data_IF_540068900521
#
_entry.id   IF_540068900521
#
_cell.length_a   1.000
_cell.length_b   1.000
_cell.length_c   1.000
_cell.angle_alpha   90.00
_cell.angle_beta   90.00
_cell.angle_gamma   90.00
#
_symmetry.space_group_name_H-M   'P 1'
#
loop_
_entity.id
_entity.type
_entity.pdbx_description
1 polymer ?
#
# COMPACT_ATOMS: atom_id res chain seq x y z
N UNK A 1 22.27 -1.31 2.28
CA UNK A 1 21.38 0.09 1.49
C UNK A 1 21.00 0.64 2.35
N UNK A 2 20.85 1.90 1.67
CA UNK A 2 20.17 2.95 2.20
C UNK A 2 18.40 3.24 2.32
N UNK A 3 17.62 2.91 2.48
CA UNK A 3 15.93 2.94 3.11
C UNK A 3 15.65 4.00 2.07
N UNK A 4 15.37 4.47 1.06
CA UNK A 4 15.00 5.53 0.48
C UNK A 4 14.14 6.32 1.57
N UNK A 5 14.10 7.39 2.21
CA UNK A 5 13.55 8.16 3.43
C UNK A 5 12.16 8.78 2.85
N UNK A 6 11.66 8.65 2.06
CA UNK A 6 10.91 9.25 1.73
C UNK A 6 9.78 7.93 1.46
N UNK A 7 10.25 6.84 1.03
CA UNK A 7 9.52 5.78 1.33
C UNK A 7 8.83 5.38 2.70
N UNK A 8 9.49 5.42 3.52
CA UNK A 8 9.46 5.40 5.14
C UNK A 8 8.22 6.16 5.98
N UNK A 9 8.69 7.52 5.43
CA UNK A 9 7.63 8.53 5.65
C UNK A 9 6.37 8.43 4.48
N UNK A 10 6.29 7.91 3.64
CA UNK A 10 4.83 7.35 3.33
C UNK A 10 4.32 6.34 3.65
N UNK A 11 5.04 5.51 4.24
CA UNK A 11 4.47 4.19 4.50
C UNK A 11 3.58 4.47 6.58
N UNK A 12 4.68 5.49 7.03
CA UNK A 12 3.85 5.85 8.66
C UNK A 12 2.82 6.34 8.18
N UNK A 13 3.04 7.31 7.44
CA UNK A 13 1.56 8.46 6.93
C UNK A 13 0.18 7.46 6.74
N UNK A 14 0.51 6.72 5.55
CA UNK A 14 -0.52 5.75 5.53
C UNK A 14 -0.99 4.85 6.98
N UNK A 15 -0.32 4.20 7.20
CA UNK A 15 -0.73 3.56 9.54
C UNK A 15 -1.34 4.26 9.63
N UNK A 16 -0.53 5.61 9.70
CA UNK A 16 -1.51 6.41 10.56
C UNK A 16 -2.91 6.76 10.19
N UNK A 17 -2.92 7.40 8.89
CA UNK A 17 -4.31 7.68 8.21
C UNK A 17 -5.36 5.76 8.14
N UNK A 18 -4.83 5.14 8.25
CA UNK A 18 -5.46 3.58 8.12
C UNK A 18 -6.08 4.08 9.76
N UNK A 19 -5.34 3.82 10.79
CA UNK A 19 -5.90 4.01 12.43
C UNK A 19 -6.64 4.99 12.68
N UNK A 20 -6.52 6.25 11.98
CA UNK A 20 -7.05 7.38 12.32
C UNK A 20 -8.94 7.45 11.64
N UNK A 21 -8.68 6.41 10.44
CA UNK A 21 -9.79 6.66 9.78
C UNK A 21 -10.81 5.62 10.53
N UNK A 22 -10.17 4.37 10.55
CA UNK A 22 -10.67 3.10 11.59
C UNK A 22 -11.22 2.95 12.52
N UNK A 23 -10.86 4.00 13.05
CA UNK A 23 -11.36 4.99 14.76
C UNK A 23 -12.59 5.42 14.23
N UNK A 24 -12.71 6.71 13.85
CA UNK A 24 -13.44 7.79 13.18
C UNK A 24 -14.46 6.88 12.72
N UNK A 25 -14.99 5.98 12.22
CA UNK A 25 -15.99 4.87 12.36
C UNK A 25 -16.52 5.01 13.13
N UNK A 26 -15.49 4.32 14.06
CA UNK A 26 -16.69 3.69 15.21
C UNK A 26 -17.20 4.90 16.65
N UNK A 27 -17.19 6.35 15.81
CA UNK A 27 -17.68 7.40 16.30
C UNK A 27 -18.78 8.00 15.15
N UNK A 28 -18.84 7.39 13.91
CA UNK A 28 -19.82 8.27 12.91
C UNK A 28 -19.24 9.40 12.04
N UNK A 29 -17.89 9.76 12.44
CA UNK A 29 -17.77 11.10 12.20
C UNK A 29 -15.98 11.20 11.29
N UNK A 30 -16.45 10.89 10.25
CA UNK A 30 -14.98 10.77 9.00
C UNK A 30 -15.39 12.17 8.31
N UNK A 31 -15.42 13.01 8.73
CA UNK A 31 -15.49 14.05 7.98
C UNK A 31 -13.99 14.97 8.62
N UNK A 32 -13.26 14.84 8.54
CA UNK A 32 -11.98 15.48 9.26
C UNK A 32 -10.89 14.88 10.19
N UNK A 33 -9.59 14.93 9.83
CA UNK A 33 -8.45 14.50 10.58
C UNK A 33 -7.81 15.77 10.75
N UNK A 34 -7.62 16.29 12.45
CA UNK A 34 -6.65 17.40 12.16
C UNK A 34 -4.99 16.67 12.42
N UNK A 35 -4.06 17.15 11.56
CA UNK A 35 -2.61 16.59 11.56
C UNK A 35 -1.90 17.98 11.20
N UNK A 36 -0.56 17.47 11.99
CA UNK A 36 0.31 17.96 11.55
C UNK A 36 1.51 17.60 10.20
N UNK A 37 1.95 18.00 9.57
CA UNK A 37 2.67 17.25 8.29
C UNK A 37 4.38 18.39 8.63
N UNK A 38 5.63 17.66 9.27
CA UNK A 38 6.68 17.98 9.16
C UNK A 38 7.50 18.51 7.62
N UNK A 39 7.68 20.05 7.81
CA UNK A 39 8.13 20.72 7.26
C UNK A 39 9.58 19.98 5.72
N UNK A 40 10.24 19.31 6.38
CA UNK A 40 10.92 18.65 5.44
C UNK A 40 10.72 17.00 4.67
N UNK A 41 10.20 16.46 5.60
CA UNK A 41 10.35 14.91 5.40
C UNK A 41 8.97 14.32 4.71
N UNK A 42 7.44 15.84 5.13
CA UNK A 42 6.46 15.30 5.04
C UNK A 42 5.76 14.31 5.54
N UNK A 43 6.39 13.85 6.79
CA UNK A 43 6.19 12.78 8.21
C UNK A 43 4.21 13.46 8.67
N UNK A 44 3.37 12.91 8.97
CA UNK A 44 2.16 13.02 9.32
C UNK A 44 2.15 12.75 11.25
N UNK A 45 1.81 13.25 11.72
CA UNK A 45 1.49 13.16 12.82
C UNK A 45 -0.01 13.81 13.57
N UNK A 46 -0.53 13.43 14.77
CA UNK A 46 -2.04 13.76 15.25
C UNK A 46 -1.78 13.82 17.02
N UNK A 47 -1.46 15.27 17.26
CA UNK A 47 -1.50 15.59 19.00
C UNK A 47 -2.70 15.49 19.38
N UNK A 48 -2.79 14.74 19.94
CA UNK A 48 -4.23 15.00 21.23
C UNK A 48 -4.09 16.10 22.39
N UNK A 49 -2.68 16.51 23.05
CA UNK A 49 -2.15 16.35 24.00
C UNK A 49 -0.97 17.96 24.05
N UNK A 50 -0.26 17.69 22.93
CA UNK A 50 0.34 19.06 22.38
C UNK A 50 0.56 19.54 21.39
N UNK A 51 0.71 20.52 20.76
CA UNK A 51 0.52 21.30 19.65
C UNK A 51 2.05 21.20 18.87
N UNK A 52 2.93 20.28 18.33
CA UNK A 52 3.84 20.42 17.61
C UNK A 52 4.65 22.20 17.53
N UNK A 53 6.03 22.00 17.65
CA UNK A 53 6.42 23.37 17.05
C UNK A 53 6.43 23.50 15.74
N UNK A 54 6.07 24.75 15.78
CA UNK A 54 5.66 25.23 14.36
C UNK A 54 6.82 25.43 13.36
N UNK A 55 8.16 25.79 13.80
CA UNK A 55 9.10 25.70 12.89
C UNK A 55 9.19 24.06 11.84
N UNK A 56 9.33 23.46 12.93
CA UNK A 56 9.19 22.47 12.26
C UNK A 56 8.01 21.84 11.47
N UNK A 57 6.75 21.95 12.09
CA UNK A 57 5.47 21.33 11.67
C UNK A 57 4.46 22.90 11.10
N UNK A 58 3.95 21.89 10.40
CA UNK A 58 2.64 22.99 9.57
C UNK A 58 1.39 22.16 10.08
N UNK A 59 0.42 22.64 10.03
CA UNK A 59 -1.01 22.61 11.15
C UNK A 59 -1.56 22.41 9.28
N UNK A 60 -2.41 20.93 9.47
CA UNK A 60 -3.18 20.80 8.85
C UNK A 60 -4.91 19.98 8.54
N UNK A 61 -5.40 19.96 7.85
CA UNK A 61 -6.84 18.76 7.99
C UNK A 61 -6.94 18.56 6.40
N UNK A 62 -6.80 17.01 6.50
CA UNK A 62 -7.44 15.98 6.12
C UNK A 62 -8.99 15.75 6.07
N UNK A 63 -9.50 15.71 5.30
CA UNK A 63 -10.84 15.85 4.48
C UNK A 63 -11.43 15.24 3.61
N UNK A 64 -12.54 14.08 4.19
CA UNK A 64 -13.25 13.33 2.98
C UNK A 64 -13.95 14.53 2.05
N UNK A 65 -14.27 14.66 0.94
CA UNK A 65 -15.30 15.47 0.25
C UNK A 65 -16.04 14.69 -0.34
N UNK A 66 -17.21 14.96 -0.63
CA UNK A 66 -18.09 14.06 -1.26
C UNK A 66 -18.12 14.86 -2.61
N UNK A 67 -17.47 13.87 -3.42
CA UNK A 67 -18.18 14.66 -5.16
C UNK A 67 -19.29 14.47 -5.44
N UNK A 68 -20.20 15.24 -6.17
CA UNK A 68 -21.67 15.29 -6.47
C UNK A 68 -21.57 14.06 -8.36
N UNK A 69 -20.48 13.40 -8.33
CA UNK A 69 -20.33 12.32 -8.97
C UNK A 69 -20.58 11.20 -8.55
N UNK A 70 -21.02 9.99 -10.09
CA UNK A 70 -21.22 8.98 -9.28
C UNK A 70 -19.96 8.01 -8.41
N UNK A 71 -18.71 8.47 -8.71
CA UNK A 71 -17.20 8.13 -8.46
C UNK A 71 -16.84 7.81 -6.79
N UNK A 72 -17.84 8.76 -5.89
CA UNK A 72 -17.55 8.75 -4.67
C UNK A 72 -17.21 10.05 -4.31
N UNK A 73 -16.15 9.87 -2.98
CA UNK A 73 -15.72 11.25 -2.70
C UNK A 73 -14.18 11.08 -2.87
N UNK A 74 -13.49 12.04 -2.08
CA UNK A 74 -12.20 12.30 -1.99
C UNK A 74 -10.96 12.84 -0.95
N UNK A 75 -10.39 12.29 -0.52
CA UNK A 75 -9.49 13.03 0.87
C UNK A 75 -8.61 14.14 0.02
N UNK A 76 -9.15 15.56 0.79
CA UNK A 76 -8.36 16.78 0.15
C UNK A 76 -7.78 17.06 1.51
N UNK A 77 -6.69 17.70 1.28
CA UNK A 77 -6.02 18.44 2.75
C UNK A 77 -6.06 20.23 2.50
N UNK A 78 -6.28 20.55 3.67
CA UNK A 78 -6.49 21.83 3.77
C UNK A 78 -5.35 22.42 5.21
N UNK A 79 -5.30 23.61 5.07
CA UNK A 79 -4.53 24.51 5.50
C UNK A 79 -5.30 24.76 6.56
N UNK A 80 -5.19 24.58 8.17
CA UNK A 80 -5.49 25.46 9.22
C UNK A 80 -4.68 26.90 9.44
N UNK A 81 -5.72 27.97 8.89
CA UNK A 81 -5.43 29.01 9.42
C UNK A 81 -6.61 29.58 10.77
N UNK A 82 -5.78 30.80 11.82
CA UNK A 82 -6.75 31.21 12.26
C UNK A 82 -8.07 31.67 11.84
N UNK A 83 -8.29 32.26 11.02
CA UNK A 83 -9.19 32.67 10.11
C UNK A 83 -10.22 31.56 9.27
N UNK A 84 -10.35 30.42 9.42
CA UNK A 84 -10.96 29.31 8.64
C UNK A 84 -10.18 28.34 7.95
N UNK A 85 -10.79 27.77 7.53
CA UNK A 85 -10.00 26.89 5.75
C UNK A 85 -9.71 27.25 4.66
N UNK A 86 -8.32 26.96 4.33
CA UNK A 86 -8.15 27.53 3.15
C UNK A 86 -7.67 26.53 2.68
N UNK A 87 -7.43 26.69 0.92
CA UNK A 87 -6.88 25.68 0.09
C UNK A 87 -5.52 25.85 0.90
N UNK A 88 -5.04 24.34 0.45
CA UNK A 88 -3.54 23.65 0.79
C UNK A 88 -2.64 24.82 0.26
N UNK A 89 -1.41 26.07 0.85
CA UNK A 89 -0.47 26.31 0.32
C UNK A 89 0.76 25.27 0.41
N UNK A 90 1.02 24.90 -0.58
CA UNK A 90 2.61 24.41 0.02
C UNK A 90 3.27 25.07 0.62
N UNK A 91 3.79 26.68 1.03
CA UNK A 91 4.54 27.13 1.51
C UNK A 91 4.95 26.78 2.75
N UNK A 92 5.95 26.93 2.71
CA UNK A 92 6.63 26.24 3.91
C UNK A 92 7.26 24.97 4.06
N UNK A 93 6.90 24.33 3.20
CA UNK A 93 7.25 23.05 2.95
C UNK A 93 8.44 22.53 1.94
N UNK A 94 9.50 21.93 1.91
CA UNK A 94 9.74 21.21 0.92
C UNK A 94 9.44 20.52 -0.11
N UNK A 95 10.09 20.67 -1.10
CA UNK A 95 9.68 19.49 -2.37
C UNK A 95 9.61 18.71 -2.19
N UNK A 96 10.63 17.85 -1.32
CA UNK A 96 10.51 16.23 -0.45
C UNK A 96 9.28 16.18 0.11
N UNK A 97 8.89 17.34 0.99
CA UNK A 97 7.77 17.35 1.91
C UNK A 97 6.36 16.97 1.81
N UNK A 98 6.40 17.86 0.06
CA UNK A 98 5.50 18.14 -0.89
C UNK A 98 4.92 16.82 -1.22
N UNK A 99 5.93 16.00 -2.15
CA UNK A 99 5.89 14.78 -2.75
C UNK A 99 5.48 13.84 -2.14
N UNK A 100 5.87 13.62 -0.58
CA UNK A 100 5.52 12.73 0.56
C UNK A 100 4.26 12.97 0.58
N UNK A 101 3.29 13.93 0.69
CA UNK A 101 2.56 13.92 1.53
C UNK A 101 1.39 14.33 0.17
N UNK A 102 1.57 14.24 -1.34
CA UNK A 102 1.07 14.29 -2.29
C UNK A 102 0.86 12.62 -2.73
N UNK A 103 2.32 11.84 -2.64
CA UNK A 103 1.91 10.54 -3.02
C UNK A 103 1.16 10.00 -1.70
N UNK A 104 1.50 10.26 -0.67
CA UNK A 104 0.13 9.37 0.84
C UNK A 104 -1.00 9.68 0.07
N UNK A 105 -1.63 11.28 -0.03
CA UNK A 105 -2.90 11.66 -0.39
C UNK A 105 -3.43 10.65 -1.80
N UNK A 106 -2.66 10.85 -2.82
CA UNK A 106 -2.79 10.13 -4.38
C UNK A 106 -3.04 8.65 -3.53
N UNK A 107 -2.54 7.91 -2.79
CA UNK A 107 -1.87 6.41 -2.52
C UNK A 107 -3.59 6.41 -1.65
N UNK A 108 -4.30 7.18 -0.51
CA UNK A 108 -5.27 6.89 -0.22
C UNK A 108 -6.14 6.77 -1.23
N UNK A 109 -6.25 7.96 -1.71
CA UNK A 109 -8.03 8.11 -2.74
C UNK A 109 -7.82 7.60 -3.81
N UNK A 110 -6.42 6.49 -4.20
CA UNK A 110 -6.37 5.34 -5.20
C UNK A 110 -7.10 4.21 -4.72
N UNK A 111 -7.15 3.81 -3.30
CA UNK A 111 -7.88 3.05 -2.55
C UNK A 111 -8.86 2.89 -2.13
N UNK A 112 -9.79 4.66 -1.66
CA UNK A 112 -11.07 4.72 -1.68
C UNK A 112 -11.77 5.29 -2.92
N UNK A 113 -11.30 5.80 -3.92
CA UNK A 113 -12.14 5.72 -4.85
C UNK A 113 -12.27 4.46 -6.00
N UNK A 114 -11.62 3.11 -5.97
CA UNK A 114 -11.76 2.00 -6.69
C UNK A 114 -12.72 1.33 -6.42
N UNK A 115 -12.96 1.17 -4.95
CA UNK A 115 -13.65 0.61 -3.93
C UNK A 115 -15.18 1.20 -4.15
N UNK A 116 -15.35 2.49 -3.82
CA UNK A 116 -16.48 3.32 -3.36
C UNK A 116 -17.35 3.17 -4.33
N UNK A 117 -17.37 3.01 -5.51
CA UNK A 117 -17.91 2.57 -6.69
C UNK A 117 -18.56 1.75 -6.54
N UNK A 118 -18.72 1.00 -5.42
CA UNK A 118 -20.07 -0.16 -5.41
C UNK A 118 -20.86 -0.82 -3.87
N UNK A 119 -20.05 -0.24 -2.81
CA UNK A 119 -20.46 -1.09 -1.76
C UNK A 119 -20.18 0.35 -0.17
N UNK A 120 -20.02 1.74 0.19
CA UNK A 120 -20.08 2.40 0.72
C UNK A 120 -18.43 2.47 1.53
N UNK A 121 -18.70 3.64 2.22
CA UNK A 121 -17.25 3.43 3.49
C UNK A 121 -16.98 2.51 4.43
N UNK A 122 -18.08 1.52 4.80
CA UNK A 122 -17.47 0.64 5.54
C UNK A 122 -16.69 -0.39 4.93
N UNK A 123 -16.78 -0.89 3.61
CA UNK A 123 -15.90 -2.15 3.47
C UNK A 123 -15.08 -1.22 2.73
N UNK A 124 -15.33 -0.28 1.92
CA UNK A 124 -13.66 0.32 1.43
C UNK A 124 -12.81 0.53 2.99
N UNK A 125 -13.23 0.78 4.17
CA UNK A 125 -12.62 0.56 5.23
C UNK A 125 -11.76 -0.89 5.50
N UNK A 126 -12.75 -1.41 5.86
CA UNK A 126 -12.39 -3.04 6.21
C UNK A 126 -11.60 -3.39 5.22
N UNK A 127 -11.28 -2.79 3.68
CA UNK A 127 -10.46 -3.21 2.65
C UNK A 127 -8.91 -2.50 2.79
N UNK A 128 -8.99 -1.55 3.09
CA UNK A 128 -8.03 -0.43 4.13
C UNK A 128 -6.99 -0.75 4.83
N UNK A 129 -7.96 -1.29 6.16
CA UNK A 129 -7.45 -2.34 7.01
C UNK A 129 -7.28 -3.61 6.47
N UNK A 130 -6.08 -4.35 6.14
CA UNK A 130 -6.19 -5.15 5.07
C UNK A 130 -5.20 -4.88 3.58
N UNK A 131 -5.59 -3.82 3.21
CA UNK A 131 -4.47 -3.15 2.55
C UNK A 131 -3.15 -2.62 3.34
N UNK A 132 -2.32 -3.20 2.81
CA UNK A 132 -0.60 -2.67 3.28
C UNK A 132 -0.67 -1.48 1.90
N UNK A 133 0.15 -0.80 2.61
CA UNK A 133 0.58 0.66 1.72
C UNK A 133 2.08 0.30 1.88
N UNK A 134 2.21 -0.17 0.58
CA UNK A 134 3.82 -0.37 -0.01
C UNK A 134 4.76 0.46 -0.63
N UNK A 135 5.88 -0.23 0.12
CA UNK A 135 6.94 0.27 -0.13
C UNK A 135 7.42 0.64 -2.22
N UNK A 136 7.97 1.44 -1.98
CA UNK A 136 8.92 1.70 -3.57
C UNK A 136 9.31 0.70 -4.43
N UNK A 137 9.25 0.54 -5.48
CA UNK A 137 9.25 -1.51 -5.55
C UNK A 137 7.90 -1.47 -5.81
N UNK A 138 6.98 -1.37 -5.32
CA UNK A 138 5.53 -1.37 -5.61
C UNK A 138 4.76 -1.47 -7.12
N UNK A 139 5.35 -0.76 -7.63
CA UNK A 139 4.78 -0.08 -9.16
C UNK A 139 5.09 -1.69 -10.03
N UNK A 140 5.86 -2.29 -9.88
CA UNK A 140 5.82 -3.63 -10.97
C UNK A 140 4.84 -4.26 -9.87
N UNK A 141 5.11 -4.51 -9.12
CA UNK A 141 3.71 -5.48 -8.04
C UNK A 141 2.53 -5.55 -7.82
N UNK A 142 2.31 -3.96 -8.32
CA UNK A 142 0.55 -3.46 -8.47
C UNK A 142 0.38 -3.62 -9.99
N UNK A 143 1.52 -3.20 -11.07
CA UNK A 143 0.65 -3.64 -12.56
C UNK A 143 0.86 -5.26 -12.85
N UNK A 144 1.27 -5.74 -12.06
CA UNK A 144 1.57 -7.43 -12.12
C UNK A 144 0.70 -7.83 -11.11
N UNK A 145 -0.09 -7.56 -10.20
CA UNK A 145 -0.96 -8.18 -9.21
C UNK A 145 -2.59 -8.66 -9.86
N UNK A 146 -2.81 -9.53 -9.77
CA UNK A 146 -4.36 -9.93 -10.21
C UNK A 146 -4.90 -10.92 -9.14
N UNK A 147 -6.22 -10.16 -9.10
CA UNK A 147 -7.12 -10.52 -7.92
C UNK A 147 -7.73 -12.09 -8.41
N UNK A 148 -7.02 -13.06 -8.50
CA UNK A 148 -7.98 -14.40 -9.52
C UNK A 148 -7.32 -15.86 -8.76
N UNK A 149 -8.15 -16.35 -8.64
CA UNK A 149 -7.69 -17.42 -8.79
C UNK A 149 -7.01 -18.44 -9.36
N UNK A 150 -6.37 -19.75 -9.02
CA UNK A 150 -5.67 -20.18 -9.83
C UNK A 150 -5.85 -20.94 -11.44
N UNK A 151 -7.36 -20.98 -11.65
CA UNK A 151 -7.86 -21.51 -12.87
C UNK A 151 -8.22 -20.68 -13.71
N UNK A 152 -7.93 -19.38 -13.25
CA UNK A 152 -8.34 -18.11 -13.79
C UNK A 152 -6.79 -17.69 -14.36
N UNK A 153 -5.66 -17.63 -13.52
CA UNK A 153 -4.53 -17.36 -13.70
C UNK A 153 -4.06 -18.49 -14.71
N UNK A 154 -4.27 -20.05 -14.78
CA UNK A 154 -3.63 -20.70 -15.94
C UNK A 154 -4.22 -20.58 -17.14
N UNK A 155 -5.35 -20.42 -17.19
CA UNK A 155 -6.32 -19.92 -18.50
C UNK A 155 -5.68 -18.38 -18.77
N UNK A 156 -5.13 -17.63 -18.41
CA UNK A 156 -4.34 -15.94 -18.47
C UNK A 156 -2.89 -16.48 -19.52
N UNK A 157 -2.68 -17.31 -18.12
CA UNK A 157 -0.81 -17.91 -19.24
C UNK A 157 -0.97 -18.79 -19.83
N UNK A 158 -2.20 -19.27 -20.19
CA UNK A 158 -2.09 -20.57 -21.42
C UNK A 158 -1.39 -20.38 -22.95
N UNK A 159 -1.81 -19.23 -23.04
CA UNK A 159 -1.20 -18.57 -24.52
C UNK A 159 0.25 -18.08 -24.25
N UNK A 160 0.99 -17.95 -22.84
CA UNK A 160 1.53 -16.66 -22.84
C UNK A 160 3.10 -17.76 -22.95
N UNK A 161 4.09 -17.06 -23.51
CA UNK A 161 5.72 -17.76 -23.32
C UNK A 161 6.79 -17.82 -22.09
N UNK A 162 7.27 -18.64 -22.19
CA UNK A 162 7.82 -19.28 -20.73
C UNK A 162 8.67 -18.18 -20.11
N UNK A 163 8.64 -18.00 -18.89
CA UNK A 163 9.23 -16.98 -18.58
C UNK A 163 8.01 -15.52 -17.92
N UNK A 164 7.22 -15.66 -18.25
CA UNK A 164 6.16 -14.49 -18.18
C UNK A 164 5.51 -15.28 -16.96
N UNK A 165 5.12 -13.84 -15.97
CA UNK A 165 5.23 -13.58 -14.70
C UNK A 165 3.77 -13.06 -14.56
N UNK A 166 3.14 -13.24 -13.13
CA UNK A 166 2.41 -12.07 -12.46
C UNK A 166 2.11 -12.69 -10.50
N UNK A 167 1.72 -11.44 -9.83
CA UNK A 167 1.56 -12.04 -8.43
C UNK A 167 0.03 -12.35 -8.40
N UNK A 168 0.15 -12.84 -7.53
CA UNK A 168 -1.61 -12.79 -7.06
C UNK A 168 -2.02 -12.89 -5.71
N UNK A 169 -3.16 -12.63 -5.18
CA UNK A 169 -3.80 -12.81 -3.91
C UNK A 169 -4.18 -14.50 -4.26
N UNK A 170 -3.94 -15.52 -3.09
CA UNK A 170 -5.19 -16.73 -3.30
C UNK A 170 -5.13 -17.17 -1.31
N UNK A 171 -6.11 -17.96 -1.13
CA UNK A 171 -6.90 -17.99 -0.40
C UNK A 171 -5.52 -18.68 0.86
N UNK A 172 -4.42 -19.95 0.42
CA UNK A 172 -3.60 -20.20 1.00
C UNK A 172 -2.65 -19.41 1.76
N UNK A 173 -1.77 -18.80 0.18
CA UNK A 173 -1.01 -17.62 0.61
C UNK A 173 -1.96 -16.59 2.06
N UNK A 174 -3.41 -16.24 2.30
CA UNK A 174 -4.17 -15.20 2.70
C UNK A 174 -3.47 -15.83 4.35
N UNK A 175 -4.30 -17.25 4.00
CA UNK A 175 -3.81 -17.81 5.60
C UNK A 175 -2.50 -17.89 6.26
N UNK A 176 -1.47 -18.33 5.04
CA UNK A 176 -0.22 -18.32 5.57
C UNK A 176 -0.14 -17.32 6.08
N UNK A 177 -0.20 -15.90 5.81
CA UNK A 177 -0.06 -14.69 6.35
C UNK A 177 -0.43 -14.63 7.96
N UNK A 178 -1.63 -14.85 7.75
CA UNK A 178 -2.25 -14.65 9.01
C UNK A 178 -1.62 -15.51 10.21
N UNK A 179 -1.51 -16.50 9.94
CA UNK A 179 -0.25 -17.57 10.57
C UNK A 179 0.98 -17.11 11.00
N UNK A 180 1.25 -16.22 9.95
CA UNK A 180 2.93 -15.81 10.13
C UNK A 180 2.53 -15.19 11.41
N UNK A 181 1.61 -13.72 10.89
CA UNK A 181 1.84 -12.78 11.55
C UNK A 181 1.67 -12.91 12.93
N UNK A 182 0.26 -14.24 13.39
CA UNK A 182 0.33 -14.55 14.93
C UNK A 182 1.59 -14.87 15.32
N UNK A 183 2.24 -15.35 14.99
CA UNK A 183 3.27 -16.09 15.54
C UNK A 183 4.68 -15.19 15.49
N UNK A 184 5.00 -13.62 15.08
CA UNK A 184 6.08 -13.29 15.06
C UNK A 184 5.15 -11.71 15.55
N UNK A 185 3.99 -11.80 15.93
CA UNK A 185 3.18 -10.78 16.77
C UNK A 185 3.76 -9.51 15.44
N UNK A 186 4.05 -9.55 14.73
CA UNK A 186 3.36 -8.53 13.84
C UNK A 186 3.10 -8.34 12.22
N UNK A 187 2.65 -7.63 11.52
CA UNK A 187 1.76 -7.44 10.19
C UNK A 187 3.11 -8.65 9.27
N UNK A 188 2.90 -9.52 8.55
CA UNK A 188 3.06 -10.36 7.70
C UNK A 188 2.46 -10.64 6.29
N UNK A 189 2.49 -9.77 5.19
CA UNK A 189 1.95 -10.80 3.82
C UNK A 189 2.18 -11.48 3.09
N UNK A 190 1.42 -12.11 2.82
CA UNK A 190 1.75 -13.17 1.78
C UNK A 190 1.18 -13.22 0.59
N UNK A 191 1.52 -13.29 -0.65
CA UNK A 191 0.93 -13.65 -1.91
C UNK A 191 1.82 -14.69 -2.94
N UNK A 192 1.48 -15.09 -3.98
CA UNK A 192 1.71 -15.87 -4.60
C UNK A 192 2.21 -15.38 -6.39
N UNK A 193 3.59 -15.61 -6.76
CA UNK A 193 4.05 -15.55 -7.88
C UNK A 193 3.75 -16.67 -8.61
N UNK A 194 2.86 -16.26 -9.61
CA UNK A 194 2.76 -17.57 -10.56
C UNK A 194 3.96 -16.81 -11.76
N UNK A 195 4.21 -18.11 -12.69
CA UNK A 195 4.87 -18.10 -13.59
C UNK A 195 4.65 -18.94 -14.77
N UNK A 196 5.02 -19.18 -16.04
CA UNK A 196 5.05 -19.84 -17.19
C UNK A 196 6.40 -20.94 -17.15
N UNK A 197 6.90 -21.97 -16.47
CA UNK A 197 8.04 -23.29 -16.50
C UNK A 197 7.97 -23.40 -17.86
N UNK A 198 9.13 -24.42 -18.26
CA UNK A 198 9.00 -25.18 -19.09
C UNK A 198 8.03 -25.95 -19.70
N UNK A 199 8.30 -26.35 -20.69
CA UNK A 199 7.04 -26.53 -21.54
C UNK A 199 5.73 -26.08 -21.34
N UNK A 200 5.72 -25.26 -21.07
CA UNK A 200 4.25 -24.56 -20.53
C UNK A 200 3.65 -25.02 -18.94
N UNK A 201 4.48 -25.23 -18.47
CA UNK A 201 3.98 -25.67 -17.43
C UNK A 201 3.81 -24.38 -16.11
N UNK A 202 2.45 -24.24 -15.54
CA UNK A 202 2.50 -23.33 -14.68
C UNK A 202 3.47 -23.50 -13.21
N UNK A 203 3.87 -22.23 -13.22
CA UNK A 203 4.49 -22.79 -11.40
C UNK A 203 4.37 -21.82 -10.46
N UNK A 204 3.98 -22.40 -9.31
CA UNK A 204 3.84 -20.98 -8.13
C UNK A 204 4.77 -21.12 -7.01
N UNK A 205 5.17 -19.90 -6.26
CA UNK A 205 5.91 -19.76 -5.37
C UNK A 205 5.21 -18.62 -4.06
N UNK A 206 5.20 -18.88 -3.00
CA UNK A 206 4.65 -18.32 -1.70
C UNK A 206 5.82 -17.05 -1.71
N UNK A 207 5.55 -16.10 -1.98
CA UNK A 207 6.73 -14.56 -1.71
C UNK A 207 5.95 -14.02 -0.64
N UNK A 208 6.84 -14.21 0.53
CA UNK A 208 6.49 -13.32 2.13
C UNK A 208 7.21 -11.84 2.24
N UNK A 209 6.34 -10.86 2.82
CA UNK A 209 6.67 -9.30 2.81
C UNK A 209 6.65 -9.42 4.25
N UNK A 210 7.77 -9.43 4.45
CA UNK A 210 7.95 -8.71 6.30
C UNK A 210 8.49 -7.94 6.34
N UNK A 211 8.13 -6.86 6.93
CA UNK A 211 8.68 -5.66 7.57
C UNK A 211 9.67 -5.01 6.14
N UNK A 212 8.49 -5.06 4.80
CA UNK A 212 9.37 -4.40 3.66
C UNK A 212 10.39 -5.29 2.81
N UNK A 213 10.84 -6.31 3.45
CA UNK A 213 11.80 -7.18 2.88
C UNK A 213 11.10 -8.89 2.37
N UNK A 214 11.72 -9.02 1.03
CA UNK A 214 10.87 -10.24 0.49
C UNK A 214 11.50 -11.41 0.71
N UNK A 215 10.58 -12.93 0.81
CA UNK A 215 11.41 -13.92 0.63
C UNK A 215 10.42 -14.82 0.02
N UNK A 216 11.01 -15.82 -0.47
CA UNK A 216 10.39 -16.92 -1.09
C UNK A 216 10.11 -17.91 0.20
N UNK A 217 8.74 -18.67 0.84
CA UNK A 217 8.30 -19.71 0.99
C UNK A 217 8.62 -20.53 0.90
N UNK A 218 9.13 -21.37 1.56
CA UNK A 218 9.81 -23.02 1.50
C UNK A 218 9.17 -24.09 2.34
N UNK A 219 8.14 -23.89 3.21
CA UNK A 219 7.58 -24.47 4.17
C UNK A 219 8.17 -23.56 5.84
N UNK A 220 9.25 -23.35 5.76
CA UNK A 220 9.77 -22.73 6.86
C UNK A 220 9.55 -22.26 7.54
N UNK A 221 8.32 -22.28 8.80
CA UNK A 221 7.61 -21.49 9.67
C UNK A 221 8.80 -20.53 10.16
N UNK A 222 9.78 -20.26 10.65
CA UNK A 222 11.02 -19.56 11.21
C UNK A 222 11.41 -18.38 10.08
N UNK A 223 10.98 -18.38 8.99
CA UNK A 223 11.20 -17.36 7.89
C UNK A 223 13.28 -17.06 7.55
N UNK A 224 13.76 -18.51 7.84
CA UNK A 224 15.54 -18.60 8.11
C UNK A 224 16.00 -18.20 5.98
N UNK A 225 15.20 -18.12 5.43
CA UNK A 225 15.88 -18.12 4.10
C UNK A 225 16.10 -16.39 3.29
N UNK A 226 16.88 -16.47 2.43
CA UNK A 226 17.41 -15.32 2.11
C UNK A 226 16.32 -13.97 2.16
N UNK A 227 16.87 -13.09 2.52
CA UNK A 227 15.52 -11.42 2.43
C UNK A 227 16.41 -11.10 1.02
N UNK A 228 15.08 -10.35 0.31
CA UNK A 228 15.53 -9.91 -0.62
C UNK A 228 14.87 -8.47 -0.18
N UNK A 229 15.94 -7.33 -0.30
CA UNK A 229 15.45 -5.52 0.08
C UNK A 229 14.52 -4.86 -0.85
N UNK A 230 14.27 -5.92 -2.07
CA UNK A 230 13.09 -4.85 -3.36
C UNK A 230 12.35 -6.49 -3.69
N UNK A 231 11.13 -6.56 -4.55
CA UNK A 231 10.43 -7.34 -5.65
C UNK A 231 11.65 -7.45 -7.02
N UNK A 232 12.27 -6.28 -6.85
CA UNK A 232 12.71 -6.22 -8.27
C UNK A 232 14.20 -7.04 -7.83
N UNK A 233 14.74 -7.15 -6.27
CA UNK A 233 16.14 -8.45 -6.14
C UNK A 233 15.30 -9.81 -6.08
N UNK A 234 14.02 -9.42 -5.58
CA UNK A 234 13.38 -11.29 -5.98
C UNK A 234 13.50 -11.92 -7.17
N UNK A 235 13.17 -10.64 -7.83
CA UNK A 235 12.53 -11.17 -9.56
C UNK A 235 14.14 -11.71 -10.04
N UNK A 236 15.28 -10.69 -9.69
CA UNK A 236 16.51 -11.23 -10.36
C UNK A 236 17.07 -11.96 -10.01
N UNK A 237 16.74 -12.52 -8.42
CA UNK A 237 17.22 -14.02 -8.46
C UNK A 237 16.77 -15.11 -8.93
N UNK A 238 15.22 -14.86 -9.55
CA UNK A 238 14.84 -15.58 -10.42
C UNK A 238 14.83 -15.07 -11.72
N UNK A 239 15.96 -14.35 -12.30
CA UNK A 239 16.27 -14.50 -13.60
C UNK A 239 15.29 -14.67 -14.99
N UNK A 240 16.03 -16.34 -14.19
CA UNK A 240 15.85 -17.65 -15.61
C UNK A 240 14.77 -17.75 -15.85
N UNK A 241 13.59 -17.90 -14.78
CA UNK A 241 12.35 -17.97 -14.86
C UNK A 241 11.55 -16.65 -14.30
N UNK A 242 11.91 -15.67 -14.60
CA UNK A 242 10.55 -14.44 -14.69
C UNK A 242 11.31 -13.17 -15.22
N UNK A 243 11.08 -13.32 -16.71
CA UNK A 243 11.21 -12.40 -17.71
C UNK A 243 10.47 -11.52 -18.11
N UNK A 244 8.98 -11.70 -18.59
CA UNK A 244 8.26 -11.02 -18.61
C UNK A 244 6.97 -10.69 -17.88
N UNK A 245 6.51 -9.50 -17.41
CA UNK A 245 5.80 -8.84 -16.31
C UNK A 245 4.22 -9.26 -17.27
N UNK A 246 3.27 -10.19 -17.17
CA UNK A 246 1.89 -10.12 -17.32
C UNK A 246 0.98 -8.95 -16.19
N UNK A 247 1.15 -7.62 -17.25
CA UNK A 247 0.30 -6.25 -16.81
C UNK A 247 -0.94 -6.82 -16.52
N UNK A 248 -2.05 -5.76 -15.70
CA UNK A 248 -3.46 -6.25 -15.54
C UNK A 248 -3.86 -5.18 -17.14
N UNK A 249 -4.87 -5.73 -17.87
CA UNK A 249 -5.32 -4.57 -18.91
C UNK A 249 -6.57 -3.92 -18.11
N UNK A 250 -6.00 -2.72 -18.37
CA UNK A 250 -6.64 -1.27 -17.85
C UNK A 250 -8.16 -1.46 -18.26
#
# INVERSE_FOLDING_TARGET
MRVDVRTEVIRSNLELLRYLIGNAQKNRNIKEIEAFVEKNTGGLVVSKKRTPNKEQWKQISIRWVEDSSPEGGTFEVYEQTQEGKTGFAFDGLTKEACQALADTIHTVNRFFSKEFCKRGVEEAVSKLTKAHFISPGSEMLDATFHDVDRETVESLLAEHSQGTFLFRADSFAQILGEELSKRFEEPIDCFTLTFVGEKGKIIDYTVVDRSGKFQLYNDDPLLDNPCFESIHDLLKHLDEFCKTPLKRKK
#
